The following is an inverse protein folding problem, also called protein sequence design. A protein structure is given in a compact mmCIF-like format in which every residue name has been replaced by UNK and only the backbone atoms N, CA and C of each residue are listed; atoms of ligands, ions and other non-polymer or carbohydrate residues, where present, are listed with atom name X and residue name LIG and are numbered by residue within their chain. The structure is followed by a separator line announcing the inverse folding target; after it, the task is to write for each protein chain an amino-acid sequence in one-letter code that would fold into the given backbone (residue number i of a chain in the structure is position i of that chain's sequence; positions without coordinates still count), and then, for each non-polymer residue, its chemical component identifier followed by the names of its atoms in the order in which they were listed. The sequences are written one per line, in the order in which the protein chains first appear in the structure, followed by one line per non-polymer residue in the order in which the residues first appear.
data_IF_873985646237
#
_entry.id   IF_873985646237
#
_cell.length_a   1.000
_cell.length_b   1.000
_cell.length_c   1.000
_cell.angle_alpha   90.00
_cell.angle_beta   90.00
_cell.angle_gamma   90.00
#
_symmetry.space_group_name_H-M   'P 1'
#
loop_
_entity.id
_entity.type
_entity.pdbx_description
1 polymer ?
#
# COMPACT_ATOMS: atom_id res chain seq x y z
N UNK A 1 8.27 14.70 2.42
CA UNK A 1 7.88 14.55 1.52
C UNK A 1 6.48 14.06 1.12
N UNK A 2 5.47 14.49 0.20
CA UNK A 2 4.29 13.53 0.17
C UNK A 2 4.09 13.16 -1.15
N UNK A 3 3.78 11.61 -2.02
CA UNK A 3 3.76 11.67 -3.14
C UNK A 3 2.85 10.79 -3.06
N UNK A 4 1.31 10.97 -4.19
CA UNK A 4 0.20 10.72 -4.55
C UNK A 4 0.28 10.06 -6.11
N UNK A 5 -0.22 8.26 -6.10
CA UNK A 5 -0.36 7.96 -7.28
C UNK A 5 -1.71 7.93 -7.73
N UNK A 6 -1.68 7.86 -8.82
CA UNK A 6 -2.68 7.63 -9.82
C UNK A 6 -3.15 6.19 -10.39
N UNK A 7 -4.47 5.85 -10.59
CA UNK A 7 -5.14 5.18 -11.30
C UNK A 7 -4.56 4.43 -13.03
N UNK A 8 -4.50 5.76 -13.29
CA UNK A 8 -3.74 5.39 -14.89
C UNK A 8 -1.76 5.85 -14.51
N UNK A 9 -0.83 4.69 -13.01
CA UNK A 9 0.05 5.16 -13.01
C UNK A 9 1.13 5.99 -12.91
N UNK A 10 0.07 7.43 -12.72
CA UNK A 10 0.70 8.91 -12.51
C UNK A 10 1.07 8.58 -10.93
N UNK A 11 2.56 9.39 -10.86
CA UNK A 11 2.48 9.97 -9.28
C UNK A 11 3.25 11.37 -9.63
N UNK A 12 2.78 12.04 -7.90
CA UNK A 12 3.44 13.58 -8.07
C UNK A 12 4.23 13.31 -6.52
N UNK A 13 5.11 14.00 -6.35
CA UNK A 13 6.33 14.05 -5.11
C UNK A 13 6.37 15.81 -4.92
N UNK A 14 5.90 16.53 -3.72
CA UNK A 14 6.08 17.56 -3.86
C UNK A 14 5.77 17.61 -1.75
N UNK A 15 6.67 19.10 -1.47
CA UNK A 15 7.07 19.32 0.03
C UNK A 15 5.68 19.49 0.72
N UNK A 16 5.65 18.52 1.63
CA UNK A 16 4.30 19.16 2.89
C UNK A 16 3.70 19.83 3.22
N UNK A 17 5.22 21.02 3.46
CA UNK A 17 4.84 22.31 3.96
C UNK A 17 4.61 23.41 2.83
N UNK A 18 4.21 22.73 1.46
CA UNK A 18 3.37 23.48 0.35
C UNK A 18 1.82 23.44 0.07
N UNK A 19 1.32 22.58 1.93
CA UNK A 19 0.08 22.60 1.98
C UNK A 19 -0.23 23.14 3.28
N UNK A 20 -0.72 24.45 3.43
CA UNK A 20 -1.49 25.03 4.63
C UNK A 20 -2.11 24.34 5.52
N UNK A 21 -1.76 24.81 6.64
CA UNK A 21 -2.96 23.87 7.69
C UNK A 21 -4.35 24.14 7.57
N UNK A 22 -5.20 23.13 7.34
CA UNK A 22 -6.77 23.97 7.57
C UNK A 22 -7.46 22.91 8.58
N UNK A 23 -8.86 23.87 9.17
CA UNK A 23 -9.75 22.88 9.88
C UNK A 23 -10.56 22.11 9.12
N UNK A 24 -10.99 21.08 10.23
CA UNK A 24 -11.70 19.40 9.80
C UNK A 24 -12.64 19.90 8.75
N UNK A 25 -13.39 20.95 8.83
CA UNK A 25 -14.43 21.28 7.86
C UNK A 25 -14.37 21.79 6.37
N UNK A 26 -12.53 21.91 6.32
CA UNK A 26 -11.75 22.73 5.08
C UNK A 26 -12.36 21.58 4.08
N UNK A 27 -12.41 21.38 2.79
CA UNK A 27 -12.61 20.98 1.23
C UNK A 27 -11.56 20.68 1.11
N UNK A 28 -9.71 21.18 1.78
CA UNK A 28 -8.95 20.82 1.33
C UNK A 28 -8.12 21.79 0.26
N UNK A 29 -7.00 21.47 -0.26
CA UNK A 29 -6.27 21.68 -1.43
C UNK A 29 -5.67 20.76 -2.83
N UNK A 30 -5.95 21.42 -4.13
CA UNK A 30 -4.97 20.14 -5.14
C UNK A 30 -3.85 19.61 -5.13
N UNK A 31 -3.70 18.37 -4.41
CA UNK A 31 -2.55 17.44 -4.46
C UNK A 31 -1.93 16.98 -5.92
N UNK A 32 -2.67 16.55 -6.77
CA UNK A 32 -2.69 16.34 -7.82
C UNK A 32 -3.58 16.35 -9.44
N UNK A 33 -3.33 16.58 -10.24
CA UNK A 33 -3.86 17.08 -11.21
C UNK A 33 -4.10 15.59 -12.18
N UNK A 34 -5.65 15.05 -11.88
CA UNK A 34 -6.05 13.76 -12.18
C UNK A 34 -6.24 13.77 -13.81
N UNK A 35 -6.10 12.81 -14.37
CA UNK A 35 -6.80 12.96 -15.69
C UNK A 35 -8.21 11.87 -15.86
N UNK A 36 -9.21 12.44 -17.26
CA UNK A 36 -10.44 12.13 -17.06
C UNK A 36 -10.97 10.78 -16.23
N UNK A 37 -11.79 10.67 -15.74
CA UNK A 37 -11.82 9.10 -15.55
C UNK A 37 -11.17 8.35 -14.48
N UNK A 38 -9.67 8.70 -13.84
CA UNK A 38 -8.78 8.25 -12.96
C UNK A 38 -8.74 9.01 -11.86
N UNK A 39 -8.64 8.69 -10.64
CA UNK A 39 -8.70 8.54 -9.13
C UNK A 39 -7.26 8.49 -8.86
N UNK A 40 -7.29 9.09 -7.26
CA UNK A 40 -5.98 8.89 -6.86
C UNK A 40 -5.99 7.28 -6.12
N UNK A 41 -5.09 6.31 -5.81
CA UNK A 41 -5.00 5.16 -5.34
C UNK A 41 -3.84 5.34 -4.11
N UNK A 42 -2.63 5.51 -3.79
CA UNK A 42 -2.30 5.72 -3.07
C UNK A 42 -1.85 7.14 -2.22
N UNK A 43 -1.89 6.91 -1.47
CA UNK A 43 -0.40 8.55 -0.56
C UNK A 43 0.51 7.69 -0.16
N UNK A 44 2.19 8.23 -0.29
CA UNK A 44 2.70 7.85 0.70
C UNK A 44 3.32 9.01 1.25
N UNK A 45 2.94 9.28 2.40
CA UNK A 45 4.35 10.00 3.27
C UNK A 45 6.28 9.32 2.85
N UNK A 46 6.85 10.19 2.78
CA UNK A 46 8.17 9.73 2.13
C UNK A 46 9.26 9.90 3.37
N UNK A 47 9.49 9.17 3.71
CA UNK A 47 10.08 8.78 5.09
C UNK A 47 11.99 7.74 4.75
N UNK A 48 13.03 8.19 5.03
CA UNK A 48 14.19 8.11 4.63
C UNK A 48 14.33 8.02 2.61
N UNK A 49 15.09 7.02 2.65
CA UNK A 49 15.30 6.27 1.52
C UNK A 49 15.02 5.07 0.88
N UNK A 50 13.89 4.53 1.12
CA UNK A 50 13.10 3.68 1.17
C UNK A 50 12.66 3.51 -0.05
N UNK A 51 12.63 2.10 -1.32
CA UNK A 51 11.86 2.19 -2.72
C UNK A 51 10.43 2.39 -2.63
N UNK A 52 10.15 2.93 -3.55
CA UNK A 52 8.26 2.85 -3.87
C UNK A 52 8.38 1.51 -4.96
N UNK A 53 7.24 0.25 -4.14
CA UNK A 53 6.34 -0.20 -4.39
C UNK A 53 5.61 0.10 -5.02
N UNK A 54 5.08 -0.01 -6.48
CA UNK A 54 3.65 -0.03 -7.33
C UNK A 54 3.52 -1.28 -7.86
N UNK A 55 2.25 -2.03 -7.74
CA UNK A 55 1.43 -2.93 -8.24
C UNK A 55 0.70 -2.77 -8.99
N UNK A 56 -0.15 -3.15 -10.41
CA UNK A 56 -1.18 -2.76 -11.11
C UNK A 56 -2.38 -4.32 -10.77
N UNK A 57 -3.84 -4.15 -11.45
CA UNK A 57 -4.46 -5.32 -11.27
C UNK A 57 -4.07 -6.44 -11.54
N UNK A 58 -3.61 -6.48 -12.83
CA UNK A 58 -3.31 -7.85 -13.07
C UNK A 58 -1.70 -8.29 -12.98
N UNK A 59 -1.44 -8.01 -11.45
CA UNK A 59 -0.55 -8.96 -10.89
C UNK A 59 0.96 -7.93 -11.15
N UNK A 60 1.19 -7.55 -12.18
CA UNK A 60 2.40 -6.60 -12.37
C UNK A 60 3.14 -5.71 -11.59
N UNK A 61 4.45 -5.34 -11.43
CA UNK A 61 4.62 -4.61 -10.69
C UNK A 61 6.41 -4.28 -10.22
N UNK A 62 6.81 -3.11 -9.39
CA UNK A 62 7.78 -3.32 -9.77
C UNK A 62 8.44 -2.10 -8.29
N UNK A 63 9.41 -2.51 -7.96
CA UNK A 63 10.27 -1.27 -6.93
C UNK A 63 10.85 -0.45 -7.54
N UNK A 64 11.11 0.97 -7.37
CA UNK A 64 11.67 2.01 -7.88
C UNK A 64 12.35 2.99 -6.91
N UNK A 65 12.88 2.98 -6.85
CA UNK A 65 14.45 4.00 -6.05
C UNK A 65 13.30 5.45 -5.83
N UNK A 66 13.14 6.07 -4.47
CA UNK A 66 12.75 7.29 -4.07
C UNK A 66 13.24 8.12 -5.14
N UNK A 67 14.91 8.50 -5.35
CA UNK A 67 15.25 9.42 -5.79
C UNK A 67 14.93 9.44 -7.28
N UNK A 68 14.43 8.66 -8.17
CA UNK A 68 14.07 8.12 -9.38
C UNK A 68 12.95 9.22 -9.32
N UNK A 69 11.80 9.81 -8.14
CA UNK A 69 10.65 10.47 -8.76
C UNK A 69 11.27 11.86 -8.11
N UNK A 70 11.34 12.67 -9.20
CA UNK A 70 11.34 14.44 -8.71
C UNK A 70 10.52 14.92 -8.29
N UNK A 71 10.79 15.94 -7.16
CA UNK A 71 10.08 16.41 -6.78
C UNK A 71 9.50 17.55 -7.87
N UNK A 72 8.37 17.78 -8.31
CA UNK A 72 7.61 18.61 -8.77
C UNK A 72 6.68 19.60 -8.33
N UNK A 73 6.53 20.52 -8.79
CA UNK A 73 5.04 21.55 -7.71
C UNK A 73 4.12 20.69 -7.49
N UNK A 74 3.17 21.05 -6.42
CA UNK A 74 1.76 20.35 -6.26
C UNK A 74 0.96 20.81 -7.18
N UNK A 75 -0.24 19.56 -7.43
CA UNK A 75 -1.23 20.53 -8.41
C UNK A 75 -0.76 20.10 -9.80
N UNK A 76 0.00 19.68 -9.91
CA UNK A 76 0.49 19.57 -11.21
C UNK A 76 -0.40 17.65 -11.82
N UNK A 77 -0.07 17.06 -13.27
CA UNK A 77 -0.40 16.27 -13.39
C UNK A 77 0.84 14.79 -13.11
N UNK A 78 2.04 15.00 -12.41
CA UNK A 78 3.03 14.62 -12.09
C UNK A 78 3.82 13.62 -13.81
N UNK A 79 4.60 12.74 -12.84
CA UNK A 79 5.36 11.71 -13.81
C UNK A 79 4.95 10.00 -14.13
N UNK A 80 5.24 9.41 -14.85
CA UNK A 80 4.94 8.14 -14.62
C UNK A 80 5.82 7.10 -13.92
N UNK A 81 5.12 7.06 -13.15
CA UNK A 81 5.25 5.98 -11.74
C UNK A 81 5.65 4.43 -12.39
N UNK A 82 4.83 3.90 -13.27
CA UNK A 82 4.10 2.93 -13.70
C UNK A 82 3.88 2.62 -14.66
N UNK A 83 3.97 2.34 -16.26
CA UNK A 83 3.51 1.80 -17.53
C UNK A 83 2.32 1.13 -17.06
N UNK A 84 1.20 1.71 -16.89
CA UNK A 84 -0.51 1.00 -16.95
C UNK A 84 -0.44 0.86 -18.71
N UNK A 85 -0.70 -0.34 -18.92
CA UNK A 85 -1.29 -1.19 -20.26
C UNK A 85 -2.26 -1.98 -20.23
N UNK A 86 -2.90 -2.21 -21.13
CA UNK A 86 -3.94 -4.16 -21.30
C UNK A 86 -3.19 -5.00 -20.46
N UNK A 87 -1.92 -5.07 -20.44
CA UNK A 87 -1.03 -6.24 -20.01
C UNK A 87 -1.24 -5.79 -18.56
N UNK A 88 -0.87 -4.71 -18.37
CA UNK A 88 -0.87 -4.19 -16.10
C UNK A 88 -2.17 -4.37 -16.35
N UNK A 89 -3.08 -3.56 -16.48
CA UNK A 89 -4.49 -3.19 -15.77
C UNK A 89 -3.93 -1.83 -15.32
N UNK A 90 -4.87 -0.98 -14.45
CA UNK A 90 -4.25 -0.12 -13.52
C UNK A 90 -3.60 -0.44 -12.80
N UNK A 91 -2.94 1.26 -11.73
CA UNK A 91 -1.99 0.72 -10.68
C UNK A 91 -3.26 0.49 -9.25
N UNK A 92 -3.03 -0.49 -8.27
CA UNK A 92 -3.74 -0.73 -7.19
C UNK A 92 -3.08 -0.04 -6.74
N UNK A 93 -2.11 -0.39 -6.32
CA UNK A 93 -0.90 0.09 -4.52
C UNK A 93 -0.05 0.72 -5.03
N UNK A 94 0.24 1.88 -4.20
CA UNK A 94 1.83 2.06 -3.99
C UNK A 94 2.20 2.17 -2.37
N UNK A 95 3.55 1.56 -2.40
CA UNK A 95 3.80 1.77 -1.12
C UNK A 95 5.39 1.80 -0.88
N UNK A 96 6.01 2.63 0.27
CA UNK A 96 7.15 2.96 0.68
C UNK A 96 7.68 1.52 1.19
N UNK A 97 8.53 0.94 1.28
CA UNK A 97 9.04 -0.26 1.72
C UNK A 97 10.83 -0.30 1.81
N UNK A 98 11.44 -0.81 2.53
CA UNK A 98 13.04 -0.93 2.59
C UNK A 98 13.01 -2.79 2.39
N UNK A 99 14.39 -2.74 2.22
CA UNK A 99 14.89 -4.24 1.75
C UNK A 99 14.39 -5.38 2.97
N UNK A 100 13.85 -4.56 4.05
CA UNK A 100 13.68 -6.00 5.40
C UNK A 100 12.16 -5.74 5.40
N UNK A 101 11.86 -5.02 4.75
CA UNK A 101 10.28 -5.36 4.79
C UNK A 101 9.97 -6.60 3.81
N UNK A 102 8.38 -7.01 4.19
CA UNK A 102 7.89 -7.77 2.89
C UNK A 102 6.34 -7.15 2.93
N UNK A 103 6.61 -8.00 1.74
CA UNK A 103 4.78 -7.81 1.05
C UNK A 103 3.66 -8.53 1.08
N UNK A 104 2.74 -8.45 1.16
CA UNK A 104 1.34 -8.82 0.87
C UNK A 104 0.60 -8.23 -0.43
N UNK A 105 0.66 -9.58 -0.83
CA UNK A 105 -0.66 -9.05 -2.16
C UNK A 105 -1.97 -9.90 -2.31
N UNK A 106 -2.72 -9.63 -2.45
CA UNK A 106 -4.07 -10.39 -2.02
C UNK A 106 -4.95 -9.86 -3.34
N UNK A 107 -5.64 -10.66 -3.60
CA UNK A 107 -6.53 -10.93 -4.94
C UNK A 107 -7.62 -11.04 -4.46
N UNK A 108 -8.37 -10.39 -5.49
CA UNK A 108 -10.02 -11.14 -5.26
C UNK A 108 -10.47 -12.04 -5.06
N UNK A 109 -9.85 -12.97 -5.98
CA UNK A 109 -10.20 -14.07 -5.98
C UNK A 109 -9.79 -14.97 -4.56
N UNK A 110 -9.03 -14.45 -3.44
CA UNK A 110 -8.58 -15.01 -1.93
C UNK A 110 -7.48 -15.36 -2.25
N UNK A 111 -6.61 -15.53 -3.11
CA UNK A 111 -5.52 -15.42 -3.38
C UNK A 111 -4.17 -14.62 -2.70
N UNK A 112 -3.24 -15.29 -1.64
CA UNK A 112 -2.29 -14.37 -1.25
C UNK A 112 -0.87 -14.74 -1.10
N UNK A 113 -0.31 -14.07 -1.70
CA UNK A 113 1.00 -14.18 -1.76
C UNK A 113 2.10 -13.27 -1.10
N UNK A 114 2.67 -13.94 0.14
CA UNK A 114 3.68 -12.79 0.34
C UNK A 114 5.31 -12.96 -0.07
N UNK A 115 6.02 -11.93 0.10
CA UNK A 115 6.81 -12.31 -0.56
C UNK A 115 8.12 -11.32 0.00
N UNK A 116 9.58 -11.27 0.13
CA UNK A 116 10.49 -10.34 0.41
C UNK A 116 10.32 -9.09 -0.43
N UNK A 117 10.81 -7.99 0.50
CA UNK A 117 10.95 -6.45 -0.77
C UNK A 117 12.04 -7.08 -1.88
N UNK A 118 13.29 -7.26 -0.69
CA UNK A 118 14.21 -7.48 -1.92
C UNK A 118 14.42 -8.63 -3.34
N UNK A 119 13.19 -9.45 -2.86
CA UNK A 119 12.87 -9.92 -3.85
C UNK A 119 11.98 -9.59 -5.20
N UNK A 120 12.18 -8.55 -5.05
CA UNK A 120 11.32 -7.80 -5.67
C UNK A 120 11.74 -6.85 -6.45
N UNK A 121 11.91 -7.19 -8.27
CA UNK A 121 13.01 -6.25 -9.39
C UNK A 121 12.88 -4.58 -9.43
N UNK A 122 14.02 -3.84 -9.00
CA UNK A 122 13.96 -2.48 -8.47
C UNK A 122 14.13 -2.34 -10.06
N UNK A 123 13.42 -1.66 -10.66
CA UNK A 123 13.57 -1.15 -12.02
C UNK A 123 13.15 0.48 -12.18
N UNK A 124 13.16 0.97 -12.99
CA UNK A 124 13.37 2.70 -13.31
C UNK A 124 11.95 2.57 -13.52
N UNK A 125 11.26 4.10 -13.20
CA UNK A 125 9.54 4.48 -12.98
C UNK A 125 8.97 4.30 -14.40
N UNK A 126 9.41 4.76 -15.34
CA UNK A 126 8.65 4.48 -17.15
C UNK A 126 8.69 2.96 -17.60
N UNK A 127 9.04 2.42 -16.80
CA UNK A 127 8.72 1.04 -16.78
C UNK A 127 7.75 0.01 -16.81
N UNK A 128 6.92 -1.02 -17.34
CA UNK A 128 5.74 -2.13 -16.65
C UNK A 128 6.28 -2.90 -16.38
N UNK A 129 7.45 -2.89 -15.61
CA UNK A 129 8.02 -3.95 -14.51
C UNK A 129 7.51 -5.45 -14.55
N UNK A 130 7.51 -6.18 -13.82
CA UNK A 130 7.96 -7.62 -13.84
C UNK A 130 6.63 -8.38 -12.85
N UNK A 131 6.61 -9.85 -13.11
CA UNK A 131 5.31 -10.53 -12.49
C UNK A 131 5.49 -10.44 -11.08
N UNK A 132 4.64 -9.88 -9.83
CA UNK A 132 4.76 -10.17 -8.97
C UNK A 132 3.74 -10.98 -8.17
N UNK A 133 2.75 -11.80 -8.62
CA UNK A 133 1.93 -12.73 -8.56
C UNK A 133 1.27 -13.18 -9.52
N UNK A 134 1.22 -14.45 -9.74
CA UNK A 134 0.35 -15.23 -11.11
C UNK A 134 -0.74 -14.78 -10.60
N UNK A 135 -2.06 -14.46 -11.10
CA UNK A 135 -3.24 -14.46 -11.13
C UNK A 135 -4.06 -15.60 -11.53
N UNK A 136 -5.29 -16.11 -11.79
CA UNK A 136 -5.92 -16.56 -12.32
C UNK A 136 -6.89 -15.83 -13.51
N UNK A 137 -7.11 -16.57 -14.45
CA UNK A 137 -8.29 -16.37 -15.22
C UNK A 137 -9.18 -15.55 -14.81
N UNK A 138 -9.71 -14.04 -14.73
CA UNK A 138 -10.66 -13.01 -14.32
C UNK A 138 -10.83 -12.62 -12.69
N UNK A 139 -9.50 -13.08 -12.86
CA UNK A 139 -8.79 -12.57 -11.07
C UNK A 139 -8.16 -11.30 -11.60
N UNK A 140 -8.11 -10.52 -10.03
CA UNK A 140 -7.67 -8.94 -10.22
C UNK A 140 -6.96 -9.21 -8.72
N UNK A 141 -5.56 -8.58 -8.63
CA UNK A 141 -5.06 -8.37 -7.28
C UNK A 141 -5.70 -6.51 -6.83
N UNK A 142 -6.27 -6.81 -5.50
CA UNK A 142 -7.25 -6.21 -5.21
C UNK A 142 -6.41 -5.14 -4.10
N UNK A 143 -5.25 -5.33 -3.22
CA UNK A 143 -4.78 -4.89 -2.73
C UNK A 143 -3.15 -5.47 -2.25
N UNK A 144 -2.48 -4.46 -1.81
CA UNK A 144 -0.50 -4.45 -1.52
C UNK A 144 -0.61 -3.90 -0.16
N UNK A 145 -0.15 -4.65 0.73
CA UNK A 145 0.42 -4.11 2.27
C UNK A 145 2.04 -4.74 2.56
N UNK A 146 2.41 -3.49 3.41
CA UNK A 146 3.71 -3.50 3.78
C UNK A 146 3.73 -4.35 5.23
N UNK A 147 4.57 -5.41 5.18
CA UNK A 147 4.72 -5.90 6.88
C UNK A 147 6.41 -6.17 7.17
N UNK A 148 6.48 -4.96 8.51
CA UNK A 148 7.83 -5.20 8.97
C UNK A 148 8.11 -6.70 9.21
N UNK A 149 9.46 -7.35 8.82
CA UNK A 149 9.44 -8.38 9.04
C UNK A 149 10.34 -8.67 10.61
N UNK A 150 10.48 -7.14 11.12
CA UNK A 150 10.87 -7.40 12.29
C UNK A 150 10.07 -7.61 13.74
N UNK A 151 8.93 -7.20 13.31
CA UNK A 151 7.80 -7.22 14.42
C UNK A 151 7.55 -9.30 14.14
N UNK A 152 8.01 -10.10 14.22
CA UNK A 152 7.92 -11.64 14.09
C UNK A 152 8.34 -12.05 15.09
N UNK A 153 9.31 -11.67 16.16
CA UNK A 153 10.07 -12.00 17.02
C UNK A 153 9.05 -11.95 18.30
N UNK A 154 8.42 -12.82 18.96
CA UNK A 154 8.35 -13.00 20.83
C UNK A 154 7.15 -13.75 20.67
N UNK A 155 6.22 -14.12 19.99
CA UNK A 155 5.10 -15.35 20.32
C UNK A 155 5.47 -16.77 19.83
N UNK A 156 6.49 -17.23 20.39
CA UNK A 156 6.42 -18.77 20.79
C UNK A 156 6.83 -18.57 21.96
N UNK A 157 5.57 -18.70 22.78
CA UNK A 157 5.29 -19.48 23.76
C UNK A 157 4.18 -19.75 24.02
N UNK A 158 4.31 -21.52 23.55
CA UNK A 158 3.13 -22.34 24.26
C UNK A 158 3.19 -22.20 25.64
N UNK A 159 2.17 -21.62 26.45
CA UNK A 159 1.67 -22.28 27.77
C UNK A 159 0.05 -22.74 27.99
N UNK A 160 -0.76 -23.71 27.04
CA UNK A 160 -1.85 -24.07 27.02
C UNK A 160 -2.09 -24.34 28.95
N UNK A 161 -2.24 -23.26 29.64
CA UNK A 161 -2.91 -23.79 31.12
C UNK A 161 -4.66 -24.00 30.67
N UNK A 162 -4.99 -24.57 30.68
CA UNK A 162 -6.52 -24.35 30.57
C UNK A 162 -6.96 -24.95 32.18
N UNK A 163 -7.96 -23.20 32.20
CA UNK A 163 -8.04 -23.21 33.45
C UNK A 163 -9.70 -23.32 33.85
N UNK A 164 -9.90 -24.18 34.60
CA UNK A 164 -11.23 -24.76 34.49
C UNK A 164 -12.32 -23.80 35.02
N UNK A 165 -13.78 -24.06 34.48
CA UNK A 165 -14.78 -22.98 34.59
C UNK A 165 -15.05 -22.79 36.41
N UNK A 166 -15.10 -21.60 36.67
CA UNK A 166 -16.81 -21.23 37.60
C UNK A 166 -18.12 -20.63 36.91
N UNK A 167 -19.02 -20.86 37.61
CA UNK A 167 -20.40 -20.91 37.06
C UNK A 167 -20.64 -19.50 37.81
N UNK A 168 -21.40 -18.93 37.28
CA UNK A 168 -22.29 -17.59 38.02
C UNK A 168 -23.22 -17.79 39.00
N UNK A 169 -23.60 -17.62 40.26
CA UNK A 169 -24.34 -18.21 40.84
C UNK A 169 -26.43 -16.79 40.49
N UNK A 170 -27.16 -17.55 40.35
CA UNK A 170 -28.10 -17.08 39.67
C UNK A 170 -28.75 -16.22 40.94
N UNK A 171 -28.83 -14.81 41.00
CA UNK A 171 -29.14 -14.34 42.25
C UNK A 171 -30.58 -14.32 42.49
N UNK A 172 -31.19 -15.00 43.67
CA UNK A 172 -32.39 -15.07 44.32
C UNK A 172 -32.51 -13.68 45.00
N UNK A 173 -34.09 -13.38 44.67
CA UNK A 173 -34.49 -12.18 45.09
C UNK A 173 -35.24 -12.51 47.01
N UNK A 174 -34.85 -11.42 47.52
CA UNK A 174 -36.21 -11.62 48.96
C UNK A 174 -36.96 -10.62 49.00
N UNK A 175 -38.38 -10.87 48.72
CA UNK A 175 -39.46 -10.89 49.49
C UNK A 175 -39.26 -10.13 50.85
N UNK A 176 -39.80 -8.87 51.30
CA UNK A 176 -40.46 -9.00 52.58
C UNK A 176 -40.62 -7.71 52.25
#
# INVERSE_FOLDING_TARGET
DVMLFASNGKAVRFDEASVRSMGRTATGVRGIRLGAGEHVVSLVVVEGDGDVLTASARGFGKRTALEDYPKKGRGTQGVLAIKTSDRNGKLVGAIQLSDHHEVLLISDGGTMVRTRASEISQVGRNTQGVTLIKLAKDETLQAVERLDASLEGDDESTDASATAVSEVPAGDQPEA
#
